data_IF_466979120421
#
_entry.id   IF_466979120421
#
_cell.length_a   1.000
_cell.length_b   1.000
_cell.length_c   1.000
_cell.angle_alpha   90.00
_cell.angle_beta   90.00
_cell.angle_gamma   90.00
#
_symmetry.space_group_name_H-M   'P 1'
#
loop_
_entity.id
_entity.type
_entity.pdbx_description
1 polymer ?
#
# COMPACT_ATOMS: atom_id res chain seq x y z
N UNK A 1 -28.24 3.71 -3.35
CA UNK A 1 -27.37 3.25 -3.43
C UNK A 1 -27.37 2.33 -2.27
N UNK A 2 -27.84 1.23 -2.12
CA UNK A 2 -27.93 0.09 -1.45
C UNK A 2 -26.53 -0.65 -1.13
N UNK A 3 -26.18 -0.24 0.21
CA UNK A 3 -24.61 -1.49 0.17
C UNK A 3 -25.11 -2.56 0.08
N UNK A 4 -24.59 -3.58 -0.90
CA UNK A 4 -24.81 -5.03 -1.42
C UNK A 4 -24.40 -5.81 -0.18
N UNK A 5 -23.49 -5.43 1.07
CA UNK A 5 -22.59 -5.89 2.32
C UNK A 5 -23.78 -5.67 3.93
N UNK A 6 -24.00 -6.28 4.43
CA UNK A 6 -24.66 -6.06 5.46
C UNK A 6 -23.90 -6.15 6.66
N UNK A 7 -23.63 -4.56 7.65
CA UNK A 7 -22.85 -4.22 8.32
C UNK A 7 -22.92 -6.01 9.56
N UNK A 8 -21.44 -5.44 10.51
CA UNK A 8 -21.03 -6.97 11.01
C UNK A 8 -21.62 -6.73 12.25
N UNK A 9 -22.55 -5.49 12.58
CA UNK A 9 -23.09 -5.51 13.81
C UNK A 9 -24.38 -4.22 13.70
N UNK A 10 -25.91 -4.24 14.08
CA UNK A 10 -26.67 -3.58 14.08
C UNK A 10 -26.28 -1.65 14.06
N UNK A 11 -26.37 -1.10 13.38
CA UNK A 11 -26.29 0.43 13.02
C UNK A 11 -27.64 1.21 13.01
N UNK A 12 -27.50 2.31 13.42
CA UNK A 12 -26.66 3.31 14.38
C UNK A 12 -26.44 2.60 16.18
N UNK A 13 -25.31 2.69 16.36
CA UNK A 13 -25.20 2.65 17.91
C UNK A 13 -25.59 3.25 18.74
N UNK A 14 -25.88 3.30 19.82
CA UNK A 14 -26.26 4.44 21.01
C UNK A 14 -25.23 4.97 20.96
N UNK A 15 -25.49 6.93 21.53
CA UNK A 15 -24.28 7.64 21.82
C UNK A 15 -23.17 7.01 22.80
N UNK A 16 -24.22 6.47 23.84
CA UNK A 16 -23.23 6.17 24.68
C UNK A 16 -22.08 4.79 24.67
N UNK A 17 -22.57 4.00 24.50
CA UNK A 17 -21.78 2.88 23.68
C UNK A 17 -20.79 3.46 22.71
N UNK A 18 -21.05 4.60 22.07
CA UNK A 18 -20.52 4.82 20.54
C UNK A 18 -18.94 5.39 21.13
N UNK A 19 -18.96 6.46 22.24
CA UNK A 19 -18.12 7.27 22.75
C UNK A 19 -17.82 6.12 23.52
N UNK A 20 -17.52 5.23 24.01
CA UNK A 20 -17.00 4.63 25.59
C UNK A 20 -15.68 4.08 24.37
N UNK A 21 -16.98 2.99 23.15
CA UNK A 21 -15.57 2.28 22.42
C UNK A 21 -14.61 3.66 21.66
N UNK A 22 -15.13 4.30 21.35
CA UNK A 22 -13.96 5.81 20.51
C UNK A 22 -13.10 5.56 21.24
N UNK A 23 -13.18 5.73 22.68
CA UNK A 23 -12.17 6.15 23.70
C UNK A 23 -10.86 5.01 23.87
N UNK A 24 -11.93 4.19 23.77
CA UNK A 24 -10.82 2.80 24.37
C UNK A 24 -10.39 2.48 22.67
N UNK A 25 -10.77 2.45 21.82
CA UNK A 25 -9.99 1.97 20.31
C UNK A 25 -8.97 2.69 20.43
N UNK A 26 -8.72 4.20 20.49
CA UNK A 26 -8.11 5.40 20.61
C UNK A 26 -6.84 5.08 21.24
N UNK A 27 -6.76 4.94 22.80
CA UNK A 27 -5.70 4.38 23.84
C UNK A 27 -5.44 2.91 23.16
N UNK A 28 -5.67 2.20 22.65
CA UNK A 28 -5.71 0.70 22.30
C UNK A 28 -4.58 0.85 21.36
N UNK A 29 -5.21 1.42 19.86
CA UNK A 29 -4.22 2.23 18.97
C UNK A 29 -2.86 3.06 19.56
N UNK A 30 -2.92 3.21 20.15
CA UNK A 30 -1.72 4.13 21.12
C UNK A 30 -0.33 2.75 21.57
N UNK A 31 -1.85 2.14 22.45
CA UNK A 31 -0.58 0.97 23.03
C UNK A 31 0.20 -0.26 22.29
N UNK A 32 -0.58 -0.20 21.22
CA UNK A 32 -0.26 -1.43 20.26
C UNK A 32 0.63 -0.60 19.07
N UNK A 33 0.90 0.61 19.29
CA UNK A 33 1.70 1.31 18.18
C UNK A 33 1.46 1.40 16.86
N UNK A 34 -0.02 1.37 16.85
CA UNK A 34 -1.28 2.22 15.63
C UNK A 34 -0.74 3.90 15.68
N UNK A 35 0.06 4.83 15.86
CA UNK A 35 0.15 5.77 15.84
C UNK A 35 1.68 6.29 14.81
N UNK A 36 0.73 7.80 14.41
CA UNK A 36 1.74 8.04 13.71
C UNK A 36 2.19 10.05 14.34
N UNK A 37 2.78 10.53 13.77
CA UNK A 37 3.06 12.23 13.98
C UNK A 37 2.44 13.03 13.52
N UNK A 38 1.95 13.83 13.87
CA UNK A 38 1.06 15.46 13.50
C UNK A 38 1.78 15.67 11.86
N UNK A 39 0.66 16.01 11.26
CA UNK A 39 1.35 16.61 10.13
C UNK A 39 1.44 18.39 10.62
N UNK A 40 0.23 18.74 11.10
CA UNK A 40 -0.16 20.07 11.64
C UNK A 40 0.66 20.44 12.45
N UNK A 41 1.28 19.77 13.66
CA UNK A 41 1.96 20.20 14.87
C UNK A 41 2.86 18.74 15.28
N UNK A 42 3.86 18.96 13.97
CA UNK A 42 4.97 17.76 14.62
C UNK A 42 5.66 18.50 15.61
N UNK A 43 5.95 17.60 16.48
CA UNK A 43 6.92 17.00 17.60
C UNK A 43 7.20 15.72 17.29
N UNK A 44 8.77 15.25 17.96
CA UNK A 44 9.39 14.53 17.88
C UNK A 44 9.06 13.78 19.20
N UNK A 45 8.52 14.22 20.49
CA UNK A 45 8.00 14.01 21.66
C UNK A 45 6.53 13.48 21.87
N UNK A 46 5.59 13.49 20.64
CA UNK A 46 3.94 13.47 20.09
C UNK A 46 4.22 12.54 19.20
N UNK A 47 2.59 11.60 19.93
CA UNK A 47 2.30 10.80 18.81
C UNK A 47 0.59 11.00 19.06
N UNK A 48 0.63 10.63 17.79
CA UNK A 48 -1.11 10.56 17.58
C UNK A 48 -1.38 8.98 16.74
N UNK A 49 -2.69 8.97 17.28
CA UNK A 49 -3.41 7.60 16.72
C UNK A 49 -3.36 7.72 15.17
N UNK A 50 -2.88 6.82 14.71
CA UNK A 50 -3.31 6.91 13.29
C UNK A 50 -4.98 6.80 12.72
N UNK A 51 -5.20 7.41 11.66
CA UNK A 51 -6.49 7.09 11.12
C UNK A 51 -7.14 5.80 11.46
N UNK A 52 -7.92 5.41 11.66
CA UNK A 52 -8.36 3.93 11.14
C UNK A 52 -9.89 3.82 11.27
N UNK A 53 -10.82 3.09 10.79
CA UNK A 53 -11.92 3.13 10.80
C UNK A 53 -12.47 1.92 11.77
N UNK A 54 -13.72 2.46 13.11
CA UNK A 54 -13.44 2.06 13.92
C UNK A 54 -14.78 0.85 14.08
N UNK A 55 -15.33 0.38 12.83
CA UNK A 55 -15.72 -0.77 12.82
C UNK A 55 -15.28 -1.49 11.18
N UNK A 56 -14.85 -2.53 11.06
CA UNK A 56 -14.36 -3.67 10.46
C UNK A 56 -15.49 -3.09 8.53
N UNK A 57 -14.59 -2.35 7.57
CA UNK A 57 -15.96 -2.86 6.95
C UNK A 57 -15.99 -4.09 5.54
N UNK A 58 -17.05 -4.35 5.89
CA UNK A 58 -17.49 -5.48 4.82
C UNK A 58 -17.42 -5.88 3.60
N UNK A 59 -16.14 -7.19 3.12
CA UNK A 59 -15.59 -7.16 1.67
C UNK A 59 -15.73 -8.82 1.60
N UNK A 60 -16.49 -9.46 0.41
CA UNK A 60 -16.69 -10.53 0.20
C UNK A 60 -15.36 -11.57 -0.29
N UNK A 61 -15.78 -12.43 0.86
CA UNK A 61 -14.35 -13.17 1.19
C UNK A 61 -13.82 -13.89 -0.04
N UNK A 62 -14.93 -14.46 -0.94
CA UNK A 62 -14.25 -14.88 -2.53
C UNK A 62 -13.50 -14.06 -3.19
N UNK A 63 -13.50 -12.76 -2.93
CA UNK A 63 -12.95 -11.41 -4.03
C UNK A 63 -11.53 -11.47 -3.37
N UNK A 64 -11.66 -11.34 -1.71
CA UNK A 64 -10.23 -11.42 -0.62
C UNK A 64 -9.67 -12.41 -1.73
N UNK A 65 -9.74 -13.49 -1.24
CA UNK A 65 -8.87 -14.50 -1.19
C UNK A 65 -8.07 -14.54 -2.98
N UNK A 66 -9.02 -14.34 -3.70
CA UNK A 66 -8.76 -14.50 -5.06
C UNK A 66 -7.84 -13.06 -5.43
N UNK A 67 -7.48 -11.88 -4.55
CA UNK A 67 -6.66 -11.50 -4.56
C UNK A 67 -5.39 -11.22 -3.58
N UNK A 68 -5.49 -12.27 -2.92
CA UNK A 68 -4.39 -13.08 -2.30
C UNK A 68 -3.67 -13.86 -2.88
N UNK A 69 -4.21 -14.57 -3.84
CA UNK A 69 -4.19 -15.84 -4.74
C UNK A 69 -3.27 -14.99 -5.93
N UNK A 70 -3.69 -13.69 -6.59
CA UNK A 70 -3.25 -13.17 -7.40
C UNK A 70 -2.25 -12.91 -7.24
N UNK A 71 -1.54 -12.16 -6.18
CA UNK A 71 -0.66 -11.51 -5.32
C UNK A 71 0.85 -12.22 -6.24
N UNK A 72 1.55 -13.41 -5.94
CA UNK A 72 2.46 -14.00 -6.27
C UNK A 72 2.56 -13.49 -7.88
N UNK A 73 1.60 -13.45 -8.60
CA UNK A 73 1.76 -13.67 -10.03
C UNK A 73 1.53 -12.13 -10.60
N UNK A 74 1.29 -11.34 -9.98
CA UNK A 74 1.37 -10.06 -10.32
C UNK A 74 3.08 -9.68 -9.63
N UNK A 75 3.44 -10.06 -8.84
CA UNK A 75 4.58 -9.75 -8.24
C UNK A 75 5.81 -10.36 -9.68
N UNK A 76 5.18 -11.49 -9.85
CA UNK A 76 6.36 -12.36 -11.07
C UNK A 76 6.30 -11.11 -12.41
N UNK A 77 5.23 -10.80 -12.63
CA UNK A 77 5.09 -10.27 -13.97
C UNK A 77 5.52 -8.87 -13.69
N UNK A 78 5.78 -8.03 -12.81
CA UNK A 78 6.42 -6.89 -12.12
C UNK A 78 7.70 -7.21 -12.50
N UNK A 79 8.24 -8.24 -11.73
CA UNK A 79 9.59 -8.17 -11.97
C UNK A 79 10.34 -8.50 -13.12
N UNK A 80 9.06 -9.32 -14.06
CA UNK A 80 9.90 -9.55 -15.55
C UNK A 80 9.70 -8.67 -16.27
N UNK A 81 8.94 -7.68 -15.96
CA UNK A 81 8.82 -6.39 -16.44
C UNK A 81 9.75 -5.13 -16.57
N UNK A 82 10.23 -5.30 -15.26
CA UNK A 82 11.15 -4.54 -14.83
C UNK A 82 12.89 -4.54 -15.32
N UNK A 83 12.51 -6.17 -15.62
CA UNK A 83 14.12 -6.65 -16.59
C UNK A 83 14.13 -6.40 -17.52
N UNK A 84 12.83 -6.18 -18.58
CA UNK A 84 12.71 -6.21 -19.91
C UNK A 84 13.07 -4.82 -20.61
N UNK A 85 14.55 -4.42 -20.90
CA UNK A 85 14.63 -2.89 -21.14
C UNK A 85 13.89 -2.26 -22.33
N UNK A 86 13.74 -3.26 -23.36
CA UNK A 86 13.19 -2.80 -24.34
C UNK A 86 11.61 -2.59 -24.31
N UNK A 87 10.51 -2.99 -23.52
CA UNK A 87 9.58 -3.22 -23.20
C UNK A 87 9.39 -1.84 -22.26
N UNK A 88 10.32 -1.53 -21.21
CA UNK A 88 10.26 -0.08 -20.57
C UNK A 88 10.38 1.20 -21.19
N UNK A 89 11.61 1.02 -22.60
CA UNK A 89 12.07 1.82 -23.18
C UNK A 89 10.49 2.15 -24.17
N UNK A 90 10.18 1.45 -24.65
CA UNK A 90 9.01 1.44 -25.79
C UNK A 90 8.02 2.39 -25.31
N UNK A 91 7.58 1.67 -24.28
CA UNK A 91 6.16 2.08 -23.37
C UNK A 91 6.44 3.56 -23.12
N UNK A 92 8.07 4.13 -22.45
CA UNK A 92 8.17 4.96 -21.74
C UNK A 92 8.44 6.86 -22.36
N UNK A 93 9.13 6.21 -23.31
CA UNK A 93 9.17 6.99 -24.57
C UNK A 93 8.69 8.50 -24.75
N UNK A 94 7.43 8.20 -24.56
CA UNK A 94 6.48 9.71 -25.13
C UNK A 94 6.78 10.70 -23.66
N UNK A 95 6.36 9.28 -22.28
CA UNK A 95 5.84 9.96 -20.83
C UNK A 95 6.97 10.73 -20.69
N UNK A 96 8.99 10.27 -21.17
CA UNK A 96 9.79 10.95 -20.75
C UNK A 96 9.84 12.24 -21.62
N UNK A 97 9.45 12.48 -22.62
CA UNK A 97 9.35 14.10 -23.32
C UNK A 97 8.53 14.57 -22.74
N UNK A 98 7.45 14.29 -22.14
CA UNK A 98 6.61 15.56 -21.21
C UNK A 98 6.48 15.68 -19.55
N UNK A 99 7.16 14.66 -19.29
CA UNK A 99 7.78 14.42 -17.61
C UNK A 99 8.74 14.65 -17.31
N UNK A 100 9.20 15.47 -16.86
CA UNK A 100 11.09 15.81 -15.82
C UNK A 100 11.08 14.82 -14.77
N UNK A 101 10.45 14.53 -14.48
CA UNK A 101 10.29 13.46 -13.17
C UNK A 101 11.02 11.98 -13.66
N UNK A 102 10.28 11.83 -14.14
CA UNK A 102 10.05 10.29 -15.10
C UNK A 102 11.03 10.25 -15.82
N UNK A 103 11.54 11.29 -16.88
CA UNK A 103 13.06 11.76 -17.52
C UNK A 103 14.11 11.58 -16.29
N UNK A 104 14.39 11.75 -15.09
CA UNK A 104 15.33 11.87 -14.52
C UNK A 104 15.58 10.35 -13.83
N UNK A 105 14.46 9.62 -13.77
CA UNK A 105 14.58 8.46 -13.25
C UNK A 105 14.76 7.23 -14.02
N UNK A 106 14.43 7.58 -15.48
CA UNK A 106 14.65 6.96 -16.40
C UNK A 106 16.11 7.02 -17.02
N UNK A 107 17.03 8.05 -16.82
CA UNK A 107 18.46 8.80 -17.21
C UNK A 107 19.09 7.46 -16.00
N UNK A 108 18.65 7.71 -15.02
CA UNK A 108 19.50 6.61 -13.70
C UNK A 108 19.15 5.34 -13.94
N UNK A 109 18.18 4.86 -14.25
CA UNK A 109 17.82 3.66 -14.97
C UNK A 109 19.35 3.26 -16.13
N UNK A 110 19.22 4.16 -17.23
CA UNK A 110 19.99 3.91 -18.08
C UNK A 110 21.67 4.15 -17.75
N UNK A 111 21.93 4.58 -17.02
CA UNK A 111 23.57 4.75 -16.41
C UNK A 111 23.42 3.36 -15.51
N UNK A 112 22.53 2.90 -14.73
CA UNK A 112 22.63 1.77 -14.12
C UNK A 112 23.09 0.28 -15.23
N UNK A 113 22.27 0.24 -16.02
CA UNK A 113 22.83 -0.23 -17.19
C UNK A 113 23.50 -0.16 -17.88
N UNK A 114 23.98 0.54 -18.06
CA UNK A 114 25.66 0.76 -18.62
C UNK A 114 27.06 0.43 -17.98
N UNK A 115 26.42 0.70 -16.98
CA UNK A 115 27.63 0.10 -15.41
C UNK A 115 27.82 -1.01 -15.16
N UNK A 116 26.41 -1.62 -15.36
CA UNK A 116 26.10 -3.05 -15.12
C UNK A 116 25.50 -3.29 -13.80
N UNK A 117 24.86 -4.26 -13.64
CA UNK A 117 24.43 -4.72 -12.30
C UNK A 117 24.97 -5.18 -11.02
N UNK A 118 25.33 -4.95 -10.01
CA UNK A 118 26.45 -5.23 -8.86
C UNK A 118 25.55 -6.11 -7.84
N UNK A 119 24.22 -5.94 -7.98
CA UNK A 119 23.34 -6.98 -7.27
C UNK A 119 23.12 -8.23 -7.76
N UNK A 120 23.26 -8.98 -7.18
CA UNK A 120 23.27 -10.59 -7.26
C UNK A 120 22.16 -11.05 -7.21
N UNK A 121 20.83 -11.37 -8.23
CA UNK A 121 19.20 -11.28 -7.76
C UNK A 121 19.67 -12.88 -7.63
N UNK A 122 19.55 -13.58 -6.47
CA UNK A 122 19.07 -14.75 -5.70
C UNK A 122 17.48 -15.30 -6.14
N UNK A 123 18.16 -16.09 -7.14
CA UNK A 123 16.47 -16.50 -7.78
C UNK A 123 16.36 -18.19 -6.77
N UNK A 124 15.63 -17.54 -5.82
CA UNK A 124 15.10 -18.70 -4.79
C UNK A 124 13.87 -19.05 -5.47
N UNK A 125 14.44 -20.20 -6.22
CA UNK A 125 13.28 -21.29 -6.84
C UNK A 125 12.42 -21.62 -5.39
N UNK A 126 11.10 -21.23 -5.57
CA UNK A 126 10.24 -21.64 -4.47
C UNK A 126 10.41 -20.84 -2.85
N UNK A 127 9.32 -19.54 -3.06
CA UNK A 127 8.99 -19.11 -1.69
C UNK A 127 7.88 -18.18 -1.92
N UNK A 128 7.00 -19.07 -2.27
CA UNK A 128 5.69 -18.75 -1.87
C UNK A 128 4.96 -19.75 -2.03
#
# INVERSE_FOLDING_TARGET
MESRFQPCIPLPLDRETLNDIVSKSKDWALMHGAGMRSKTNFSSDSLVFAPFALLPSVFPKREFERAVELQPIINELMFNVAHDHNFLTENLKNTIEVDDFTRRLFQLYEIMLKEGFTQVYFKRRNCF
#
